data_IF_099578783139
#
_entry.id   IF_099578783139
#
_cell.length_a   1.000
_cell.length_b   1.000
_cell.length_c   1.000
_cell.angle_alpha   90.00
_cell.angle_beta   90.00
_cell.angle_gamma   90.00
#
_symmetry.space_group_name_H-M   'P 1'
#
loop_
_entity.id
_entity.type
_entity.pdbx_description
1 polymer ?
#
# COMPACT_ATOMS: atom_id res chain seq x y z
N UNK A 1 24.83 32.46 -14.87
CA UNK A 1 25.00 31.67 -16.67
C UNK A 1 24.86 30.70 -16.32
N UNK A 2 25.17 29.26 -15.19
CA UNK A 2 24.92 28.67 -15.05
C UNK A 2 23.25 27.74 -15.79
N UNK A 3 22.44 28.56 -14.66
CA UNK A 3 20.98 28.32 -14.99
C UNK A 3 20.51 28.76 -16.69
N UNK A 4 21.38 29.59 -17.00
CA UNK A 4 21.02 29.74 -18.72
C UNK A 4 21.51 28.93 -19.34
N UNK A 5 22.34 28.12 -19.15
CA UNK A 5 23.04 26.86 -19.68
C UNK A 5 22.28 26.06 -19.89
N UNK A 6 21.70 25.34 -18.86
CA UNK A 6 20.91 24.38 -18.51
C UNK A 6 19.54 23.95 -19.55
N UNK A 7 19.18 25.58 -19.76
CA UNK A 7 18.16 25.38 -20.07
C UNK A 7 18.34 24.84 -21.84
N UNK A 8 19.11 24.90 -22.77
CA UNK A 8 19.22 24.58 -24.31
C UNK A 8 19.26 22.84 -23.57
N UNK A 9 19.72 22.06 -23.02
CA UNK A 9 19.20 20.87 -22.97
C UNK A 9 19.67 20.84 -21.25
N UNK A 10 18.38 20.62 -20.59
CA UNK A 10 19.04 20.08 -19.04
C UNK A 10 19.11 18.62 -18.48
N UNK A 11 19.36 18.01 -19.68
CA UNK A 11 19.70 16.59 -19.15
C UNK A 11 21.40 16.80 -19.15
N UNK A 12 21.34 16.77 -20.33
CA UNK A 12 23.15 17.16 -20.67
C UNK A 12 24.00 18.13 -19.67
N UNK A 13 23.60 19.25 -19.51
CA UNK A 13 24.38 20.74 -18.70
C UNK A 13 23.69 20.06 -17.28
N UNK A 14 22.97 19.41 -16.94
CA UNK A 14 22.73 19.42 -15.32
C UNK A 14 23.78 19.23 -14.57
N UNK A 15 24.34 20.22 -13.68
CA UNK A 15 25.77 20.01 -12.83
C UNK A 15 25.61 19.12 -11.59
N UNK A 16 24.66 18.32 -11.53
CA UNK A 16 23.94 16.72 -10.97
C UNK A 16 24.79 15.53 -11.68
N UNK A 17 24.36 15.89 -12.90
CA UNK A 17 24.92 14.67 -14.19
C UNK A 17 26.47 14.15 -14.45
N UNK A 18 26.40 15.58 -14.66
CA UNK A 18 27.99 15.97 -15.13
C UNK A 18 28.31 17.55 -14.82
N UNK A 19 29.68 17.44 -13.31
CA UNK A 19 29.85 19.01 -13.25
C UNK A 19 30.37 19.85 -14.46
N UNK A 20 31.77 18.72 -15.10
CA UNK A 20 32.21 19.28 -16.01
C UNK A 20 31.72 19.76 -17.05
N UNK A 21 30.86 19.51 -18.11
CA UNK A 21 29.72 19.55 -18.94
C UNK A 21 28.90 21.26 -18.30
N UNK A 22 28.38 20.84 -17.36
CA UNK A 22 27.54 21.97 -17.00
C UNK A 22 28.78 23.52 -16.49
N UNK A 23 29.90 23.02 -16.39
CA UNK A 23 31.33 24.16 -16.11
C UNK A 23 31.15 24.56 -17.77
N UNK A 24 31.57 23.86 -18.46
CA UNK A 24 31.90 24.27 -19.58
C UNK A 24 30.89 25.42 -20.24
N UNK A 25 29.49 24.32 -20.19
CA UNK A 25 28.42 25.48 -20.46
C UNK A 25 28.31 26.68 -19.99
N UNK A 26 28.48 26.79 -18.48
CA UNK A 26 28.46 28.05 -17.89
C UNK A 26 29.21 29.05 -18.62
N UNK A 27 30.73 28.61 -18.86
CA UNK A 27 31.80 29.30 -19.06
C UNK A 27 31.67 30.16 -20.70
N UNK A 28 31.00 28.70 -21.54
CA UNK A 28 30.43 29.41 -22.84
C UNK A 28 29.65 30.81 -22.85
N UNK A 29 28.62 30.91 -21.37
CA UNK A 29 27.40 31.62 -21.23
C UNK A 29 28.10 32.60 -21.12
N UNK A 30 29.23 32.71 -20.13
CA UNK A 30 29.91 33.73 -19.82
C UNK A 30 30.39 34.77 -20.64
N UNK A 31 31.43 33.81 -21.61
CA UNK A 31 31.77 34.48 -22.49
C UNK A 31 31.44 35.21 -23.66
N UNK A 32 30.11 34.77 -23.72
CA UNK A 32 28.79 35.73 -24.86
C UNK A 32 28.63 36.45 -23.71
N UNK A 33 28.21 36.71 -22.65
CA UNK A 33 27.67 37.79 -22.03
C UNK A 33 29.17 38.75 -21.88
N UNK A 34 30.31 38.46 -21.89
CA UNK A 34 31.34 39.55 -21.91
C UNK A 34 31.51 40.30 -23.71
N UNK A 35 31.71 39.12 -24.46
CA UNK A 35 31.48 39.86 -25.60
C UNK A 35 30.42 40.51 -26.17
N UNK A 36 29.20 40.47 -25.26
CA UNK A 36 28.23 41.47 -26.05
C UNK A 36 28.34 42.74 -24.99
N UNK A 37 29.31 43.32 -24.10
CA UNK A 37 29.28 43.94 -23.13
C UNK A 37 28.28 43.68 -21.90
N UNK A 38 27.83 42.75 -21.42
CA UNK A 38 26.71 42.37 -20.89
C UNK A 38 27.23 42.86 -19.24
N UNK A 39 28.60 42.04 -18.88
CA UNK A 39 29.35 42.10 -17.90
C UNK A 39 30.90 42.47 -18.63
N UNK A 40 31.50 43.23 -17.09
CA UNK A 40 33.11 43.34 -17.36
C UNK A 40 34.11 42.38 -17.30
N UNK A 41 35.34 42.46 -17.25
CA UNK A 41 36.24 41.87 -17.73
C UNK A 41 36.76 41.16 -16.38
N UNK A 42 36.82 41.85 -15.16
CA UNK A 42 37.02 41.45 -13.83
C UNK A 42 35.60 40.79 -13.29
N UNK A 43 34.26 40.84 -13.91
CA UNK A 43 33.21 40.05 -13.49
C UNK A 43 33.75 38.56 -14.01
N UNK A 44 33.23 38.67 -15.24
CA UNK A 44 33.56 37.82 -16.08
C UNK A 44 35.16 36.47 -15.67
N UNK A 45 36.19 37.09 -15.68
CA UNK A 45 37.42 36.25 -15.35
C UNK A 45 37.01 35.90 -13.35
N UNK A 46 35.96 36.56 -12.55
CA UNK A 46 35.91 36.17 -11.11
C UNK A 46 34.79 35.06 -11.55
N UNK A 47 33.69 35.51 -12.09
CA UNK A 47 32.61 34.28 -12.44
C UNK A 47 32.87 32.75 -13.21
N UNK A 48 33.99 32.58 -13.78
CA UNK A 48 34.91 31.84 -14.82
C UNK A 48 35.43 30.80 -13.53
N UNK A 49 36.30 31.47 -12.78
CA UNK A 49 36.91 31.21 -11.92
C UNK A 49 36.17 30.26 -10.49
N UNK A 50 35.36 31.03 -10.13
CA UNK A 50 34.11 30.22 -9.24
C UNK A 50 33.79 28.83 -9.46
N UNK A 51 33.96 27.93 -8.26
CA UNK A 51 33.96 26.59 -8.11
C UNK A 51 32.68 26.60 -8.45
N UNK A 52 31.71 25.63 -9.15
CA UNK A 52 30.29 25.18 -9.41
C UNK A 52 30.10 24.21 -7.89
N UNK A 53 29.59 24.74 -6.68
CA UNK A 53 28.73 24.05 -5.69
C UNK A 53 27.94 23.46 -6.63
N UNK A 54 27.74 22.35 -5.83
CA UNK A 54 25.91 21.46 -6.14
C UNK A 54 25.67 21.25 -5.20
N UNK A 55 24.41 21.21 -4.55
CA UNK A 55 24.01 21.28 -3.39
C UNK A 55 23.63 19.97 -4.02
N UNK A 56 23.73 18.67 -3.96
CA UNK A 56 23.35 17.67 -3.95
C UNK A 56 22.26 17.08 -2.38
N UNK A 57 21.09 18.24 -2.30
CA UNK A 57 19.99 17.65 -1.53
C UNK A 57 19.91 16.72 -2.70
N UNK A 58 20.26 15.54 -2.43
CA UNK A 58 19.56 13.98 -2.67
C UNK A 58 18.75 14.05 -1.52
N UNK A 59 17.72 14.40 -2.01
CA UNK A 59 16.32 13.57 -0.45
C UNK A 59 16.98 12.44 -0.47
N UNK A 60 17.52 11.61 0.43
CA UNK A 60 17.48 10.63 0.42
C UNK A 60 15.71 10.31 0.78
N UNK A 61 15.25 9.00 0.17
CA UNK A 61 13.43 8.87 0.61
C UNK A 61 13.74 9.24 1.91
N UNK A 62 12.88 9.98 2.31
CA UNK A 62 12.42 10.54 3.81
C UNK A 62 11.69 8.93 4.09
N UNK A 63 11.44 8.62 5.23
CA UNK A 63 10.65 7.73 5.85
C UNK A 63 8.56 7.87 5.30
N UNK A 64 8.68 9.18 4.97
CA UNK A 64 7.50 9.57 4.08
C UNK A 64 7.21 9.35 2.49
N UNK A 65 8.52 9.08 1.97
CA UNK A 65 8.26 8.98 0.50
C UNK A 65 7.20 8.35 0.17
N UNK A 66 7.51 6.83 0.62
CA UNK A 66 6.31 5.74 0.28
C UNK A 66 4.86 6.42 0.74
N UNK A 67 4.46 7.19 1.44
CA UNK A 67 3.46 7.40 1.94
C UNK A 67 3.04 8.92 1.00
N UNK A 68 3.88 9.32 0.96
CA UNK A 68 3.83 10.55 -0.06
C UNK A 68 3.62 10.41 -1.54
N UNK A 69 4.14 9.02 -1.63
CA UNK A 69 3.86 8.46 -3.29
C UNK A 69 2.50 7.81 -3.34
N UNK A 70 1.71 7.42 -2.31
CA UNK A 70 0.57 7.14 -2.49
C UNK A 70 -0.46 8.18 -2.41
N UNK A 71 -0.09 9.27 -1.50
CA UNK A 71 -0.81 10.34 -1.91
C UNK A 71 -1.15 11.18 -3.43
N UNK A 72 0.47 11.21 -3.77
CA UNK A 72 0.16 11.41 -5.36
C UNK A 72 -0.69 10.74 -6.02
N UNK A 73 -0.50 9.79 -6.19
CA UNK A 73 -1.48 8.67 -6.77
C UNK A 73 -2.85 8.75 -6.83
N UNK A 74 -3.29 8.63 -5.70
CA UNK A 74 -4.86 9.22 -5.15
C UNK A 74 -4.96 10.36 -5.74
N UNK A 75 -4.05 11.63 -5.62
CA UNK A 75 -4.98 12.98 -6.17
C UNK A 75 -5.06 13.00 -7.80
N UNK A 76 -3.57 11.71 -8.28
CA UNK A 76 -4.05 12.13 -9.76
C UNK A 76 -5.32 11.35 -10.13
N UNK A 77 -5.44 10.27 -9.79
CA UNK A 77 -7.02 9.39 -9.67
C UNK A 77 -7.50 10.24 -9.87
N UNK A 78 -7.74 10.45 -8.44
CA UNK A 78 -9.39 11.65 -7.94
C UNK A 78 -9.39 12.43 -8.64
N UNK A 79 -8.66 13.85 -9.33
CA UNK A 79 -8.96 14.72 -9.90
C UNK A 79 -8.66 14.62 -11.36
N UNK A 80 -8.29 13.25 -11.89
CA UNK A 80 -7.65 13.30 -12.72
C UNK A 80 -7.05 14.07 -14.07
N UNK A 81 -5.84 14.29 -12.97
CA UNK A 81 -5.01 15.18 -13.77
C UNK A 81 -3.27 13.81 -14.02
N UNK A 82 -2.49 15.40 -14.74
CA UNK A 82 -0.52 14.52 -14.55
C UNK A 82 -0.53 14.98 -13.68
N UNK A 83 0.85 14.13 -13.48
CA UNK A 83 2.02 14.74 -12.59
C UNK A 83 2.41 16.16 -12.83
N UNK A 84 2.76 16.32 -14.01
CA UNK A 84 3.02 17.85 -14.41
C UNK A 84 2.14 18.75 -14.00
N UNK A 85 0.57 18.68 -14.51
CA UNK A 85 -0.35 19.37 -13.90
C UNK A 85 -0.47 19.52 -12.34
N UNK A 86 -0.30 18.60 -11.70
CA UNK A 86 -0.26 18.56 -10.23
C UNK A 86 0.90 19.40 -9.89
N UNK A 87 2.16 18.84 -10.29
CA UNK A 87 3.25 20.23 -10.08
C UNK A 87 3.33 21.43 -9.95
N UNK A 88 2.94 21.61 -11.35
CA UNK A 88 2.25 23.01 -11.83
C UNK A 88 1.46 24.19 -12.00
N UNK A 89 0.61 23.39 -10.90
CA UNK A 89 -0.77 24.42 -10.52
C UNK A 89 -0.64 25.27 -9.36
N UNK A 90 -0.33 24.69 -8.68
CA UNK A 90 0.25 25.87 -7.51
C UNK A 90 -0.07 24.74 -6.16
N UNK A 91 -1.07 23.56 -6.49
CA UNK A 91 -2.01 22.78 -5.10
C UNK A 91 -1.56 22.64 -3.79
N UNK A 92 -1.97 23.14 -3.10
CA UNK A 92 -1.81 22.75 -1.24
C UNK A 92 -2.72 21.49 -1.06
N UNK A 93 -2.35 20.53 -0.75
CA UNK A 93 -2.35 18.99 -0.11
C UNK A 93 -2.42 18.66 0.91
N UNK A 94 -3.24 18.29 1.21
CA UNK A 94 -3.65 17.86 3.19
C UNK A 94 -3.81 16.85 3.16
N UNK A 95 -2.77 15.87 3.96
CA UNK A 95 -2.97 13.90 4.22
C UNK A 95 -3.01 13.86 5.55
N UNK A 96 -3.31 12.75 5.44
CA UNK A 96 -3.91 12.29 7.31
C UNK A 96 -2.71 11.78 8.04
N UNK A 97 -1.57 12.02 7.18
CA UNK A 97 0.15 12.12 7.68
C UNK A 97 0.08 11.94 8.95
N UNK A 98 0.74 10.80 9.91
CA UNK A 98 0.89 11.32 11.13
C UNK A 98 2.69 10.59 11.26
N UNK A 99 3.77 11.63 11.33
CA UNK A 99 5.29 11.70 11.62
C UNK A 99 5.10 10.52 12.64
N UNK A 100 4.63 10.71 14.05
CA UNK A 100 5.18 9.42 14.95
C UNK A 100 4.85 8.01 14.83
N UNK A 101 3.43 8.11 14.36
CA UNK A 101 2.71 6.72 14.07
C UNK A 101 3.66 6.34 12.81
N UNK A 102 3.94 7.12 11.77
CA UNK A 102 4.98 6.59 10.76
C UNK A 102 6.61 5.66 11.06
N UNK A 103 6.95 6.73 12.27
CA UNK A 103 8.46 6.12 12.73
C UNK A 103 8.15 5.05 13.40
N UNK A 104 7.02 5.07 13.76
CA UNK A 104 7.25 3.70 14.69
C UNK A 104 6.71 2.47 13.79
N UNK A 105 6.07 2.56 12.95
CA UNK A 105 5.35 1.56 12.08
C UNK A 105 6.78 0.91 11.37
N UNK A 106 7.26 1.99 10.79
CA UNK A 106 8.82 1.69 9.92
C UNK A 106 9.44 0.84 10.57
N UNK A 107 9.85 1.39 12.30
CA UNK A 107 10.69 0.75 12.71
C UNK A 107 10.44 -0.76 13.44
N UNK A 108 9.26 -1.15 13.70
CA UNK A 108 8.59 -2.16 13.67
C UNK A 108 8.49 -3.31 12.74
N UNK A 109 8.27 -2.56 11.35
CA UNK A 109 8.35 -3.82 9.90
C UNK A 109 10.42 -3.58 9.96
N UNK A 110 10.92 -2.52 9.76
CA UNK A 110 12.15 -2.60 9.62
C UNK A 110 13.54 -3.78 10.69
N UNK A 111 12.76 -4.00 11.85
CA UNK A 111 13.12 -4.71 12.55
C UNK A 111 13.07 -6.32 12.65
N UNK A 112 14.17 -6.73 12.26
CA UNK A 112 14.36 -8.40 11.55
C UNK A 112 14.02 -9.19 12.86
N UNK A 113 14.05 -8.87 14.19
CA UNK A 113 14.16 -9.60 15.46
C UNK A 113 12.81 -9.77 15.56
N UNK A 114 11.59 -9.85 14.73
CA UNK A 114 10.56 -9.89 14.76
C UNK A 114 9.97 -11.21 13.65
N UNK A 115 11.16 -11.25 12.69
CA UNK A 115 10.80 -12.04 11.75
C UNK A 115 11.25 -13.42 11.82
N UNK A 116 10.67 -14.33 11.77
CA UNK A 116 11.55 -16.34 11.39
C UNK A 116 12.55 -15.86 10.70
N UNK A 117 12.45 -15.37 9.58
CA UNK A 117 14.00 -15.20 8.61
C UNK A 117 14.43 -14.32 7.99
N UNK A 118 15.22 -13.42 8.56
CA UNK A 118 15.73 -11.99 8.37
C UNK A 118 15.68 -11.89 6.25
N UNK A 119 15.15 -12.66 5.22
CA UNK A 119 15.32 -12.03 3.99
C UNK A 119 13.37 -11.96 4.03
N UNK A 120 12.83 -12.01 5.21
CA UNK A 120 11.42 -11.79 4.88
C UNK A 120 11.18 -10.01 4.80
N UNK A 121 10.05 -9.56 3.76
CA UNK A 121 9.35 -8.16 3.75
C UNK A 121 8.34 -8.29 4.15
N UNK A 122 7.62 -6.90 4.72
CA UNK A 122 6.68 -6.73 5.23
C UNK A 122 6.07 -5.45 4.92
N UNK A 123 4.81 -5.38 4.93
CA UNK A 123 4.16 -4.05 4.57
C UNK A 123 3.27 -3.67 6.03
N UNK A 124 2.65 -2.55 6.54
CA UNK A 124 2.03 -2.50 7.14
C UNK A 124 1.07 -1.10 7.05
N UNK A 125 0.01 -0.86 7.05
CA UNK A 125 -0.88 0.18 7.54
C UNK A 125 -1.79 0.40 8.63
N UNK A 126 -1.84 1.77 8.96
CA UNK A 126 -3.02 2.02 10.39
C UNK A 126 -3.91 3.05 9.56
N UNK A 127 -4.48 2.67 10.20
CA UNK A 127 -5.95 3.20 9.83
C UNK A 127 -7.01 3.82 11.00
N UNK A 128 -7.58 5.30 10.96
CA UNK A 128 -8.36 5.45 11.93
C UNK A 128 -10.45 4.78 11.30
N UNK A 129 -10.31 3.95 12.19
CA UNK A 129 -11.65 3.04 11.75
C UNK A 129 -12.82 3.87 11.14
N UNK A 130 -12.83 5.31 12.29
CA UNK A 130 -13.96 6.11 11.91
C UNK A 130 -14.26 6.95 10.68
N UNK A 131 -13.05 7.48 10.52
CA UNK A 131 -12.67 8.58 9.28
C UNK A 131 -12.33 7.93 7.78
N UNK A 132 -12.00 6.64 8.05
CA UNK A 132 -10.94 5.59 6.78
C UNK A 132 -9.34 6.42 6.65
N UNK A 133 -9.20 8.02 7.28
CA UNK A 133 -7.45 8.20 6.99
C UNK A 133 -6.36 7.09 7.42
N UNK A 134 -5.85 6.66 6.48
CA UNK A 134 -4.47 6.17 6.34
C UNK A 134 -3.60 6.95 6.66
N UNK A 135 -3.03 6.85 8.32
CA UNK A 135 -2.30 7.83 9.40
C UNK A 135 -0.93 7.56 8.77
N UNK A 136 -0.40 6.34 8.56
CA UNK A 136 0.49 5.60 8.67
C UNK A 136 1.05 4.74 7.65
N UNK A 137 1.64 4.25 6.72
CA UNK A 137 1.88 3.46 5.98
C UNK A 137 3.33 3.29 5.27
N UNK A 138 4.01 2.05 5.93
CA UNK A 138 5.40 1.73 5.61
C UNK A 138 5.38 0.44 5.00
N UNK A 139 6.64 0.27 3.61
CA UNK A 139 6.40 -1.12 3.14
C UNK A 139 7.94 -1.30 2.24
N UNK A 140 8.26 -2.89 2.56
CA UNK A 140 9.46 -2.72 1.70
C UNK A 140 9.15 -3.41 0.34
N UNK A 141 7.55 -4.19 0.41
CA UNK A 141 7.45 -4.57 -1.08
C UNK A 141 6.54 -3.48 -2.32
N UNK A 142 6.40 -3.63 -2.96
CA UNK A 142 5.42 -2.63 -4.25
C UNK A 142 4.13 -2.70 -3.51
N UNK A 143 3.99 -1.28 -3.45
CA UNK A 143 2.19 -1.31 -3.17
C UNK A 143 1.37 -2.17 -3.91
N UNK A 144 1.17 -2.42 -4.87
CA UNK A 144 0.14 -3.02 -5.48
C UNK A 144 0.69 -4.75 -5.31
N UNK A 145 1.26 -4.75 -4.45
CA UNK A 145 1.49 -6.41 -4.09
C UNK A 145 0.15 -6.93 -3.69
N UNK A 146 0.24 -8.40 -4.25
CA UNK A 146 -1.02 -8.69 -3.73
C UNK A 146 -0.83 -10.16 -3.71
N UNK A 147 -1.36 -10.55 -2.49
CA UNK A 147 -0.88 -12.03 -2.25
C UNK A 147 -2.14 -12.88 -1.47
N UNK A 148 -2.34 -13.88 -1.29
CA UNK A 148 -2.88 -15.03 -0.47
C UNK A 148 -3.37 -14.22 0.68
N UNK A 149 -4.69 -13.99 0.85
CA UNK A 149 -5.19 -13.62 2.36
C UNK A 149 -5.48 -14.35 3.38
N UNK A 150 -5.26 -15.62 3.20
CA UNK A 150 -5.08 -16.78 4.22
C UNK A 150 -6.34 -16.94 4.83
N UNK A 151 -6.03 -17.12 6.44
CA UNK A 151 -7.47 -17.13 7.23
C UNK A 151 -8.14 -15.51 7.43
N UNK A 152 -7.13 -14.76 7.18
CA UNK A 152 -7.44 -13.22 7.40
C UNK A 152 -9.12 -13.28 6.77
N UNK A 153 -9.59 -14.21 5.59
CA UNK A 153 -10.50 -13.89 5.09
C UNK A 153 -11.87 -14.66 5.91
N UNK A 154 -11.98 -15.75 6.62
CA UNK A 154 -13.01 -16.15 7.42
C UNK A 154 -13.76 -15.15 8.09
N UNK A 155 -13.35 -14.27 8.69
CA UNK A 155 -14.52 -13.10 9.00
C UNK A 155 -15.20 -12.42 8.33
N UNK A 156 -14.87 -11.78 7.26
CA UNK A 156 -15.33 -11.68 6.11
C UNK A 156 -16.00 -12.02 5.15
N UNK A 157 -15.25 -13.37 4.67
CA UNK A 157 -16.31 -13.94 3.40
C UNK A 157 -16.97 -15.53 3.75
N UNK A 158 -17.11 -15.78 5.52
CA UNK A 158 -17.36 -16.89 6.10
C UNK A 158 -18.80 -16.63 6.82
N UNK A 159 -17.65 -15.89 8.22
CA UNK A 159 -18.49 -16.18 9.60
C UNK A 159 -19.84 -14.38 9.72
N UNK A 160 -18.99 -13.29 8.75
CA UNK A 160 -20.25 -12.21 9.10
C UNK A 160 -21.31 -12.49 7.59
N UNK A 161 -21.29 -12.85 6.18
CA UNK A 161 -22.54 -13.28 6.15
C UNK A 161 -23.33 -14.84 6.59
N UNK A 162 -22.62 -15.35 7.51
CA UNK A 162 -23.31 -17.00 7.96
C UNK A 162 -23.97 -15.95 9.06
N UNK A 163 -23.69 -15.26 9.99
CA UNK A 163 -24.12 -13.98 10.67
C UNK A 163 -25.40 -13.34 10.41
N UNK A 164 -25.27 -12.81 9.54
CA UNK A 164 -26.25 -11.80 8.76
C UNK A 164 -27.76 -12.49 8.18
N UNK A 165 -27.09 -13.39 7.86
CA UNK A 165 -28.04 -14.49 7.14
C UNK A 165 -28.65 -15.55 7.69
N UNK A 166 -28.72 -15.59 9.36
CA UNK A 166 -28.88 -15.93 10.05
C UNK A 166 -28.67 -17.65 10.04
N UNK A 167 -27.88 -17.84 9.35
CA UNK A 167 -26.79 -18.92 9.16
C UNK A 167 -26.80 -19.70 10.07
N UNK A 168 -26.32 -19.30 11.08
CA UNK A 168 -25.75 -19.64 12.31
C UNK A 168 -25.73 -18.94 13.33
N UNK A 169 -25.05 -19.22 15.08
CA UNK A 169 -25.02 -17.64 15.80
C UNK A 169 -23.75 -18.49 16.39
N UNK A 170 -23.10 -17.19 16.94
CA UNK A 170 -21.82 -17.20 17.73
C UNK A 170 -21.41 -18.58 18.25
N UNK A 171 -22.77 -18.84 19.10
CA UNK A 171 -22.79 -20.16 19.58
C UNK A 171 -23.22 -21.61 18.90
N UNK A 172 -23.98 -21.54 17.50
CA UNK A 172 -24.81 -23.01 16.66
C UNK A 172 -23.28 -23.56 16.92
N UNK A 173 -24.04 -25.70 17.35
CA UNK A 173 -23.02 -26.11 17.23
C UNK A 173 -22.61 -26.96 15.91
N UNK A 174 -21.22 -27.00 15.63
CA UNK A 174 -20.85 -27.63 14.43
C UNK A 174 -19.48 -28.45 14.80
N UNK A 175 -19.51 -29.18 13.54
CA UNK A 175 -18.86 -30.56 14.27
C UNK A 175 -17.37 -29.97 13.79
N UNK A 176 -16.49 -30.19 14.25
CA UNK A 176 -15.20 -30.13 13.57
C UNK A 176 -14.31 -31.61 13.42
N UNK A 177 -14.22 -31.41 11.91
CA UNK A 177 -14.05 -33.15 11.44
C UNK A 177 -13.64 -33.19 9.68
N UNK A 178 -12.93 -34.39 9.72
CA UNK A 178 -12.69 -34.69 8.08
C UNK A 178 -13.99 -34.51 7.24
N UNK A 179 -13.84 -33.84 6.67
CA UNK A 179 -15.11 -33.64 5.37
C UNK A 179 -14.42 -33.41 4.12
N UNK A 180 -15.47 -33.84 3.21
CA UNK A 180 -14.99 -33.64 1.52
C UNK A 180 -16.20 -33.29 0.44
N UNK A 181 -15.47 -32.56 -0.30
CA UNK A 181 -16.54 -31.93 -0.99
C UNK A 181 -15.91 -32.25 -2.27
N UNK A 182 -16.80 -33.40 -3.04
CA UNK A 182 -15.91 -33.84 -4.08
C UNK A 182 -15.21 -34.57 -4.20
N UNK A 183 -13.97 -34.41 -4.75
CA UNK A 183 -12.12 -34.53 -4.28
C UNK A 183 -11.47 -34.07 -3.49
N UNK A 184 -12.55 -32.86 -3.43
CA UNK A 184 -11.48 -31.70 -2.14
C UNK A 184 -11.61 -31.85 -0.62
N UNK A 185 -10.76 -32.63 -0.52
CA UNK A 185 -10.80 -32.31 1.72
C UNK A 185 -10.15 -31.10 2.07
N UNK A 186 -10.85 -30.73 2.76
CA UNK A 186 -10.22 -29.66 3.45
C UNK A 186 -9.38 -30.05 4.55
N UNK A 187 -8.14 -29.34 4.96
CA UNK A 187 -7.53 -30.19 6.79
C UNK A 187 -7.28 -28.95 7.82
N UNK A 188 -7.12 -28.88 8.65
CA UNK A 188 -6.94 -28.28 9.63
C UNK A 188 -5.26 -28.26 9.87
N UNK A 189 -5.00 -27.38 10.35
CA UNK A 189 -3.10 -27.23 10.80
C UNK A 189 -2.92 -28.51 11.64
N UNK A 190 -2.11 -28.66 11.44
CA UNK A 190 -1.48 -30.28 11.78
C UNK A 190 -2.57 -31.60 11.75
N UNK A 191 -3.16 -31.23 10.95
CA UNK A 191 -4.28 -32.47 10.52
C UNK A 191 -5.37 -32.60 12.13
N UNK A 192 -5.52 -31.73 13.31
CA UNK A 192 -5.94 -31.71 14.22
C UNK A 192 -7.41 -31.47 14.36
N UNK A 193 -8.47 -32.05 14.73
CA UNK A 193 -9.90 -32.15 14.65
C UNK A 193 -10.37 -32.21 16.11
N UNK A 194 -11.40 -31.23 16.46
CA UNK A 194 -11.96 -30.54 18.01
C UNK A 194 -13.02 -31.51 17.98
N UNK A 195 -14.04 -32.01 17.13
CA UNK A 195 -15.33 -32.29 17.38
C UNK A 195 -16.10 -31.50 17.21
N UNK A 196 -17.21 -31.81 18.39
CA UNK A 196 -18.27 -30.42 18.11
C UNK A 196 -17.91 -28.98 19.10
N UNK A 197 -18.00 -28.08 18.38
CA UNK A 197 -17.11 -26.71 18.74
C UNK A 197 -18.23 -25.62 18.57
N UNK A 198 -18.10 -24.14 18.44
CA UNK A 198 -19.16 -23.25 18.09
C UNK A 198 -17.98 -22.25 17.13
N UNK A 199 -18.44 -21.69 15.92
CA UNK A 199 -17.76 -20.58 15.39
C UNK A 199 -17.12 -20.03 15.79
N UNK A 200 -17.62 -19.27 17.00
CA UNK A 200 -16.65 -18.47 18.14
C UNK A 200 -15.30 -19.15 18.05
N UNK A 201 -15.25 -20.58 18.73
CA UNK A 201 -14.06 -21.66 18.95
C UNK A 201 -13.61 -21.59 17.99
N UNK A 202 -14.09 -21.80 16.62
CA UNK A 202 -13.63 -22.32 15.29
C UNK A 202 -12.85 -21.19 14.99
N UNK A 203 -13.42 -19.80 14.91
CA UNK A 203 -12.57 -18.55 14.32
C UNK A 203 -11.29 -18.15 15.37
N UNK A 204 -11.22 -17.98 16.40
CA UNK A 204 -10.24 -18.12 17.78
C UNK A 204 -9.02 -19.11 17.18
N UNK A 205 -9.62 -20.49 16.77
CA UNK A 205 -8.28 -21.20 16.44
C UNK A 205 -8.25 -21.28 15.14
N UNK A 206 -9.03 -20.68 14.01
CA UNK A 206 -8.66 -20.57 12.76
C UNK A 206 -9.03 -22.03 12.23
N UNK A 207 -10.24 -22.76 12.43
CA UNK A 207 -10.25 -24.10 11.97
C UNK A 207 -10.53 -23.69 10.51
N UNK A 208 -10.23 -24.80 9.85
CA UNK A 208 -10.31 -24.66 7.86
C UNK A 208 -11.65 -25.64 7.93
N UNK A 209 -11.96 -26.79 8.45
CA UNK A 209 -13.20 -27.60 7.91
C UNK A 209 -14.19 -27.29 8.64
N UNK A 210 -14.26 -25.95 9.48
CA UNK A 210 -15.66 -25.62 9.98
C UNK A 210 -15.95 -24.42 9.32
N UNK A 211 -14.56 -23.33 9.19
CA UNK A 211 -14.77 -22.49 8.32
C UNK A 211 -16.04 -22.83 6.56
N UNK A 212 -14.82 -24.02 5.89
CA UNK A 212 -15.47 -24.68 4.75
C UNK A 212 -16.65 -24.90 4.97
N UNK A 213 -17.05 -25.83 5.96
CA UNK A 213 -18.64 -26.12 6.36
C UNK A 213 -19.55 -24.81 6.54
N UNK A 214 -19.18 -24.08 7.00
CA UNK A 214 -19.87 -22.73 7.15
C UNK A 214 -20.09 -21.91 5.89
N UNK A 215 -18.88 -21.42 4.86
CA UNK A 215 -19.59 -21.22 3.40
C UNK A 215 -20.11 -21.84 3.19
N UNK A 216 -20.26 -23.25 3.00
CA UNK A 216 -21.29 -24.17 1.94
C UNK A 216 -22.76 -23.95 2.74
N UNK A 217 -23.02 -23.62 4.10
CA UNK A 217 -24.37 -23.18 4.66
C UNK A 217 -24.87 -21.60 3.77
N UNK A 218 -24.03 -20.71 3.41
CA UNK A 218 -24.30 -19.76 3.49
C UNK A 218 -24.09 -19.46 1.80
N UNK A 219 -23.24 -20.07 1.16
CA UNK A 219 -23.39 -20.46 -0.18
C UNK A 219 -22.00 -19.65 -0.57
N UNK A 220 -20.84 -19.93 -1.44
CA UNK A 220 -20.15 -19.35 -2.53
C UNK A 220 -20.20 -17.61 -2.27
N UNK A 221 -21.27 -17.89 -3.78
CA UNK A 221 -21.68 -16.48 -4.23
C UNK A 221 -21.40 -15.85 -2.83
N UNK A 222 -22.18 -15.61 -2.11
CA UNK A 222 -23.00 -14.57 -1.47
C UNK A 222 -21.67 -14.50 -0.46
N UNK A 223 -20.70 -15.39 0.15
CA UNK A 223 -19.22 -15.72 0.82
C UNK A 223 -18.68 -14.33 0.16
N UNK A 224 -18.26 -14.51 -1.16
CA UNK A 224 -17.63 -13.17 -2.83
C UNK A 224 -18.30 -12.31 -2.56
N UNK A 225 -19.39 -12.04 -2.69
CA UNK A 225 -20.78 -10.85 -2.87
C UNK A 225 -20.35 -10.18 -1.15
N UNK A 226 -20.03 -10.59 -0.13
CA UNK A 226 -19.78 -10.00 0.93
C UNK A 226 -18.27 -9.79 1.41
N UNK A 227 -17.69 -10.41 0.93
CA UNK A 227 -16.17 -9.87 0.80
C UNK A 227 -15.74 -8.64 -0.25
N UNK A 228 -16.68 -8.15 -1.36
CA UNK A 228 -16.65 -7.24 -2.32
C UNK A 228 -17.23 -6.17 -1.63
N UNK A 229 -18.94 -6.63 -0.77
CA UNK A 229 -19.01 -5.41 0.00
C UNK A 229 -17.95 -4.43 1.16
N UNK A 230 -17.17 -5.30 1.47
CA UNK A 230 -16.25 -4.99 2.41
C UNK A 230 -15.06 -4.36 1.62
N UNK A 231 -15.07 -4.51 0.21
CA UNK A 231 -13.98 -4.00 -0.67
C UNK A 231 -12.87 -4.62 -1.04
N UNK A 232 -13.08 -6.00 -0.78
CA UNK A 232 -12.04 -6.88 -1.38
C UNK A 232 -12.49 -7.37 -3.04
N UNK A 233 -11.60 -7.15 -3.71
CA UNK A 233 -11.54 -7.44 -5.20
C UNK A 233 -11.58 -9.32 -5.28
N UNK A 234 -12.75 -9.70 -5.29
CA UNK A 234 -13.08 -11.39 -5.69
C UNK A 234 -13.81 -11.55 -6.90
N UNK A 235 -13.19 -12.42 -7.86
CA UNK A 235 -13.39 -12.65 -9.06
C UNK A 235 -14.21 -13.63 -8.84
N UNK A 236 -15.41 -13.89 -10.34
CA UNK A 236 -16.43 -14.93 -10.36
C UNK A 236 -15.85 -16.37 -10.29
N UNK A 237 -14.62 -16.37 -10.33
CA UNK A 237 -14.12 -17.70 -10.69
C UNK A 237 -13.91 -18.06 -8.90
N UNK A 238 -13.55 -17.17 -7.97
CA UNK A 238 -13.04 -17.63 -6.73
C UNK A 238 -14.33 -17.74 -5.92
N UNK A 239 -15.73 -17.95 -6.79
CA UNK A 239 -17.30 -17.79 -6.03
C UNK A 239 -17.03 -19.64 -5.71
N UNK A 240 -16.08 -20.24 -4.73
CA UNK A 240 -15.69 -21.42 -4.25
C UNK A 240 -15.84 -22.46 -2.80
N UNK A 241 -15.89 -23.05 -2.36
CA UNK A 241 -15.66 -23.12 -0.87
C UNK A 241 -13.82 -22.56 -0.80
N UNK A 242 -13.16 -22.75 -1.57
CA UNK A 242 -11.97 -22.65 -1.27
C UNK A 242 -11.36 -21.35 -0.84
N UNK A 243 -12.65 -19.96 -1.28
CA UNK A 243 -12.44 -19.12 -0.75
C UNK A 243 -12.25 -18.82 0.92
N UNK A 244 -13.34 -20.01 1.77
CA UNK A 244 -13.30 -19.71 3.14
C UNK A 244 -11.58 -20.12 3.61
N UNK A 245 -10.80 -20.46 2.73
CA UNK A 245 -9.02 -20.79 3.29
C UNK A 245 -8.42 -18.88 2.70
N UNK A 246 -9.10 -18.38 1.92
CA UNK A 246 -8.62 -16.80 1.71
C UNK A 246 -7.86 -17.35 -0.11
N UNK A 247 -8.05 -18.37 -0.62
CA UNK A 247 -7.89 -19.09 -2.18
C UNK A 247 -8.59 -18.02 -2.90
N UNK A 248 -7.63 -17.32 -3.54
CA UNK A 248 -8.35 -15.98 -4.44
C UNK A 248 -7.04 -15.74 -5.77
N UNK A 249 -7.66 -15.69 -7.11
CA UNK A 249 -6.98 -15.93 -8.07
C UNK A 249 -5.81 -14.71 -7.98
N UNK A 250 -6.37 -13.84 -8.06
CA UNK A 250 -5.58 -11.83 -8.14
C UNK A 250 -4.93 -11.84 -6.70
N UNK A 251 -5.32 -12.79 -5.15
CA UNK A 251 -4.73 -12.48 -4.17
C UNK A 251 -5.44 -11.04 -3.44
N UNK A 252 -5.18 -10.33 -2.75
CA UNK A 252 -5.50 -9.35 -1.71
C UNK A 252 -4.57 -8.18 -1.72
N UNK A 253 -4.62 -7.14 -1.73
CA UNK A 253 -3.93 -5.98 -1.21
C UNK A 253 -4.23 -5.75 0.37
N UNK A 254 -2.74 -5.38 0.94
CA UNK A 254 -3.15 -4.47 2.14
C UNK A 254 -3.77 -3.58 2.39
N UNK A 255 -4.12 -2.36 0.95
CA UNK A 255 -5.36 -1.67 1.38
C UNK A 255 -7.07 -2.31 1.11
N UNK A 256 -7.17 -3.67 0.63
CA UNK A 256 -8.61 -3.81 0.64
C UNK A 256 -8.48 -4.93 2.30
N UNK A 257 -7.62 -5.55 2.29
CA UNK A 257 -7.67 -6.33 4.04
C UNK A 257 -7.74 -5.02 4.88
N UNK A 258 -6.96 -3.76 5.09
CA UNK A 258 -7.06 -3.05 5.81
C UNK A 258 -8.61 -2.29 5.98
N UNK A 259 -8.89 -1.74 4.76
CA UNK A 259 -10.28 -1.18 4.64
C UNK A 259 -11.93 -2.78 4.77
N UNK A 260 -11.27 -3.55 4.71
CA UNK A 260 -12.41 -4.59 5.34
C UNK A 260 -12.37 -5.15 6.53
N UNK A 261 -11.35 -4.61 7.38
CA UNK A 261 -10.92 -4.73 8.89
C UNK A 261 -11.41 -3.52 9.41
N UNK A 262 -11.16 -2.79 8.91
CA UNK A 262 -11.30 -1.04 9.75
C UNK A 262 -12.80 -1.42 9.37
N UNK A 263 -13.62 -1.53 8.61
CA UNK A 263 -15.30 -1.85 8.20
C UNK A 263 -15.35 -3.12 9.61
N UNK A 264 -14.99 -3.98 9.80
CA UNK A 264 -15.53 -4.62 10.81
C UNK A 264 -15.16 -3.71 12.72
N UNK A 265 -14.10 -3.17 12.45
CA UNK A 265 -13.79 -2.68 13.59
C UNK A 265 -14.44 -0.87 13.79
N UNK A 266 -15.57 -0.80 12.85
CA UNK A 266 -16.13 0.38 12.87
C UNK A 266 -17.98 -0.28 12.47
N UNK A 267 -18.29 -1.17 12.87
CA UNK A 267 -19.55 -1.49 13.33
C UNK A 267 -20.37 -1.88 12.52
N UNK A 268 -19.68 -2.75 11.30
CA UNK A 268 -19.68 -2.88 9.60
C UNK A 268 -20.06 -1.53 9.08
N UNK A 269 -19.63 -0.33 9.49
CA UNK A 269 -19.66 0.96 8.67
C UNK A 269 -18.40 0.97 7.62
N UNK A 270 -18.12 0.73 6.62
CA UNK A 270 -16.99 0.42 5.35
C UNK A 270 -16.46 2.21 5.02
N UNK A 271 -15.48 2.41 5.55
CA UNK A 271 -15.05 3.93 5.21
C UNK A 271 -13.92 3.93 3.93
N UNK A 272 -13.98 4.70 2.68
CA UNK A 272 -12.93 4.57 1.74
C UNK A 272 -11.70 5.11 2.23
N UNK A 273 -10.81 3.96 2.18
CA UNK A 273 -9.79 4.45 3.11
C UNK A 273 -8.65 5.42 1.97
N UNK A 274 -8.03 6.67 2.67
CA UNK A 274 -7.67 7.53 1.62
C UNK A 274 -6.31 8.18 2.47
N UNK A 275 -5.35 8.77 1.87
CA UNK A 275 -3.79 9.08 2.41
C UNK A 275 -4.22 10.65 2.06
N UNK A 276 -5.14 11.60 1.65
CA UNK A 276 -5.32 12.57 1.71
C UNK A 276 -6.76 13.43 2.37
N UNK A 277 -6.81 14.26 2.95
CA UNK A 277 -7.91 15.03 3.48
C UNK A 277 -9.23 15.53 2.48
#
# INVERSE_FOLDING_TARGET
ATLAGIVKNPQGYSPVKSKAKAIERRNLVLKLMFEQGRIGEDEYETAKSEDLIVNESVEKPTDSSIYISECVKEILTYLNITKYQLENSGYKIYTNFDPKAQAVLKNAICDKSFYSDSELDGAAMLVDNESGAVIAYYSTIPYSFKRQIGSAIKPIAVYAPALELKKITAGSPIKDEVISYGSWTPSNYKDIYYGWTTPREALKKSMNTVAVKTLSYVGADKGADFARRFGINIDSEDETLALALGATKNGVSLKEAAQAYSALANLGVKRNLGFVK
#
